data_IF_351206668694
#
_entry.id   IF_351206668694
#
_cell.length_a   1.000
_cell.length_b   1.000
_cell.length_c   1.000
_cell.angle_alpha   90.00
_cell.angle_beta   90.00
_cell.angle_gamma   90.00
#
_symmetry.space_group_name_H-M   'P 1'
#
loop_
_entity.id
_entity.type
_entity.pdbx_description
1 polymer ?
#
# COMPACT_ATOMS: atom_id res chain seq x y z
N UNK A 1 12.60 -40.30 22.77
CA UNK A 1 11.81 -38.55 22.30
C UNK A 1 12.77 -37.80 21.55
N UNK A 2 12.65 -38.11 20.31
CA UNK A 2 13.20 -37.76 18.88
C UNK A 2 12.76 -35.99 18.65
N UNK A 3 13.16 -35.38 18.89
CA UNK A 3 13.35 -33.67 18.44
C UNK A 3 13.52 -33.39 17.17
N UNK A 4 12.25 -33.43 16.24
CA UNK A 4 12.57 -32.96 14.81
C UNK A 4 12.92 -31.45 14.83
N UNK A 5 14.01 -31.33 14.26
CA UNK A 5 14.80 -29.84 13.80
C UNK A 5 14.41 -29.57 12.69
N UNK A 6 12.95 -28.98 12.47
CA UNK A 6 12.46 -28.24 11.14
C UNK A 6 13.62 -26.82 11.13
N UNK A 7 14.55 -27.30 10.52
CA UNK A 7 15.98 -26.25 9.78
C UNK A 7 15.87 -26.55 8.41
N UNK A 8 14.68 -26.33 7.96
CA UNK A 8 15.14 -25.92 6.17
C UNK A 8 16.17 -24.97 5.58
N UNK A 9 16.95 -25.58 4.96
CA UNK A 9 18.29 -25.04 4.28
C UNK A 9 17.62 -23.66 3.94
N UNK A 10 17.13 -22.70 3.93
CA UNK A 10 16.37 -21.78 2.83
C UNK A 10 17.82 -21.08 2.55
N UNK A 11 18.55 -21.56 1.24
CA UNK A 11 19.34 -21.38 0.63
C UNK A 11 19.33 -19.24 0.36
N UNK A 12 20.04 -18.62 0.46
CA UNK A 12 20.39 -17.17 0.26
C UNK A 12 19.75 -16.74 -0.72
N UNK A 13 18.39 -16.01 -0.87
CA UNK A 13 17.96 -15.65 -2.23
C UNK A 13 18.69 -14.44 -2.14
N UNK A 14 19.36 -13.88 -3.69
CA UNK A 14 19.49 -13.14 -4.15
C UNK A 14 19.09 -12.43 -4.62
N UNK A 15 19.17 -11.18 -4.00
CA UNK A 15 18.55 -9.82 -4.22
C UNK A 15 17.85 -9.71 -5.88
N UNK A 16 16.39 -9.70 -5.77
CA UNK A 16 16.02 -9.53 -6.93
C UNK A 16 15.87 -8.08 -6.94
N UNK A 17 16.50 -7.72 -7.77
CA UNK A 17 15.76 -5.95 -7.97
C UNK A 17 14.67 -5.96 -9.09
N UNK A 18 13.65 -5.62 -8.77
CA UNK A 18 12.08 -6.05 -9.24
C UNK A 18 12.59 -5.37 -10.04
N UNK A 19 12.07 -6.11 -11.62
CA UNK A 19 12.55 -5.72 -12.85
C UNK A 19 11.15 -4.41 -13.41
N UNK A 20 10.30 -4.26 -12.86
CA UNK A 20 8.63 -4.25 -13.12
C UNK A 20 8.10 -2.66 -12.22
N UNK A 21 8.62 -1.32 -12.93
CA UNK A 21 7.70 -0.68 -11.81
C UNK A 21 6.67 -0.56 -12.66
N UNK A 22 5.26 -0.41 -11.54
CA UNK A 22 3.71 -0.34 -12.16
C UNK A 22 3.38 0.79 -11.64
N UNK A 23 3.71 1.83 -10.85
CA UNK A 23 3.99 2.78 -10.39
C UNK A 23 3.93 3.94 -11.46
N UNK A 24 3.42 4.84 -12.23
CA UNK A 24 3.38 5.55 -13.34
C UNK A 24 4.62 6.87 -12.94
N UNK A 25 5.37 6.98 -13.71
CA UNK A 25 6.44 8.00 -14.22
C UNK A 25 5.71 9.11 -13.57
N UNK A 26 4.51 9.68 -14.45
CA UNK A 26 4.31 10.88 -13.99
C UNK A 26 3.84 11.40 -12.38
N UNK A 27 3.86 9.97 -10.99
CA UNK A 27 3.79 10.12 -9.79
C UNK A 27 4.69 10.87 -9.24
N UNK A 28 4.45 12.25 -9.18
CA UNK A 28 5.69 12.55 -8.03
C UNK A 28 5.61 12.46 -6.97
N UNK A 29 6.86 11.87 -6.74
CA UNK A 29 7.11 11.30 -5.18
C UNK A 29 8.68 12.03 -4.53
N UNK A 30 9.23 12.91 -5.20
CA UNK A 30 9.69 13.84 -4.94
C UNK A 30 9.78 14.40 -3.07
N UNK A 31 8.66 14.67 -3.37
CA UNK A 31 8.42 15.01 -1.22
C UNK A 31 8.72 13.68 -0.24
N UNK A 32 8.20 12.39 -0.79
CA UNK A 32 8.60 11.41 0.13
C UNK A 32 9.76 10.76 -0.09
N UNK A 33 10.61 10.90 -1.24
CA UNK A 33 12.28 10.99 -0.79
C UNK A 33 12.65 11.57 -0.01
N UNK A 34 12.40 12.80 -0.01
CA UNK A 34 13.27 14.17 0.97
C UNK A 34 12.92 14.04 2.72
N UNK A 35 11.51 13.93 2.70
CA UNK A 35 10.57 14.61 3.84
C UNK A 35 10.85 13.49 5.04
N UNK A 36 10.81 12.15 4.84
CA UNK A 36 11.46 11.20 5.90
C UNK A 36 12.31 11.74 6.48
N UNK A 37 13.58 11.98 6.13
CA UNK A 37 15.03 13.07 6.67
C UNK A 37 14.60 13.66 7.18
N UNK A 38 14.36 15.10 6.84
CA UNK A 38 13.59 16.16 7.10
C UNK A 38 12.75 15.77 8.71
N UNK A 39 12.26 14.60 8.47
CA UNK A 39 11.64 14.30 9.38
C UNK A 39 12.55 13.42 10.81
N UNK A 40 13.74 13.76 10.56
CA UNK A 40 14.82 12.73 11.75
C UNK A 40 15.10 11.42 11.53
N UNK A 41 14.37 10.77 10.74
CA UNK A 41 14.53 9.48 10.07
C UNK A 41 16.22 9.13 9.35
N UNK A 42 16.67 8.12 9.58
CA UNK A 42 18.10 7.96 8.82
C UNK A 42 17.95 6.63 7.31
N UNK A 43 16.64 6.57 7.17
CA UNK A 43 16.69 5.57 5.60
C UNK A 43 14.92 5.24 6.08
N UNK A 44 14.84 4.59 4.92
CA UNK A 44 13.12 4.45 4.46
C UNK A 44 13.06 3.05 5.18
N UNK A 45 14.11 2.07 5.96
CA UNK A 45 14.13 0.86 6.06
C UNK A 45 13.56 0.71 7.62
N UNK A 46 12.93 -0.40 8.27
CA UNK A 46 12.54 -0.19 9.58
C UNK A 46 13.37 0.54 10.87
N UNK A 47 14.87 -0.01 10.69
CA UNK A 47 15.89 0.34 11.85
C UNK A 47 16.28 2.15 11.35
N UNK A 48 16.11 2.47 10.56
CA UNK A 48 15.80 4.05 10.06
C UNK A 48 14.52 5.07 10.79
N UNK A 49 13.75 4.34 11.02
CA UNK A 49 12.70 5.21 11.38
C UNK A 49 12.89 5.30 13.20
N UNK A 50 13.09 6.54 13.41
CA UNK A 50 13.85 7.32 14.51
C UNK A 50 12.78 7.45 15.65
N UNK A 51 11.50 7.50 15.39
CA UNK A 51 10.29 7.22 16.55
C UNK A 51 10.12 6.18 16.77
N UNK A 52 10.48 4.66 16.16
CA UNK A 52 10.30 3.36 16.91
C UNK A 52 11.11 2.60 17.46
N UNK A 53 11.85 3.03 18.67
CA UNK A 53 12.79 1.95 19.26
C UNK A 53 12.76 0.57 18.72
N UNK A 54 14.22 0.54 19.49
CA UNK A 54 14.24 -1.67 19.14
C UNK A 54 13.52 -2.21 20.06
N UNK A 55 12.89 -1.83 21.64
CA UNK A 55 12.15 -1.89 22.28
C UNK A 55 10.82 -2.76 21.45
N UNK A 56 10.46 -1.43 20.60
CA UNK A 56 9.24 -1.24 20.07
C UNK A 56 9.06 -2.65 18.91
N UNK A 57 10.65 -2.60 18.04
CA UNK A 57 10.69 -3.58 16.94
C UNK A 57 10.29 -5.39 17.96
N UNK A 58 11.03 -5.00 18.48
CA UNK A 58 11.53 -6.49 19.47
C UNK A 58 9.99 -7.06 19.99
N UNK A 59 8.68 -5.94 20.55
CA UNK A 59 7.35 -6.31 20.75
C UNK A 59 6.46 -6.79 19.74
N UNK A 60 7.14 -6.01 18.48
CA UNK A 60 6.13 -6.38 17.13
C UNK A 60 6.89 -7.43 16.64
N UNK A 61 7.76 -8.37 16.71
CA UNK A 61 7.91 -9.55 15.84
C UNK A 61 6.65 -10.27 16.30
N UNK A 62 6.86 -10.68 15.32
CA UNK A 62 5.66 -12.20 14.76
C UNK A 62 6.29 -13.71 14.91
N UNK A 63 5.42 -14.34 15.92
CA UNK A 63 6.39 -15.76 16.65
C UNK A 63 5.38 -16.94 15.39
N UNK A 64 4.49 -16.84 14.24
CA UNK A 64 4.28 -17.29 13.37
C UNK A 64 2.64 -17.54 13.58
N UNK A 65 1.91 -17.00 15.22
CA UNK A 65 0.91 -17.12 14.97
C UNK A 65 -0.18 -16.54 14.56
N UNK A 66 -1.34 -17.64 13.79
CA UNK A 66 -2.30 -17.04 12.97
C UNK A 66 -3.61 -16.27 13.67
N UNK A 67 -4.11 -15.29 13.27
CA UNK A 67 -5.02 -14.38 14.30
C UNK A 67 -5.92 -15.19 13.45
N UNK A 68 -7.23 -15.58 13.89
CA UNK A 68 -8.40 -16.09 13.73
C UNK A 68 -9.67 -14.89 13.73
N UNK A 69 -9.89 -13.97 12.87
CA UNK A 69 -10.75 -12.67 13.35
C UNK A 69 -11.82 -13.16 13.87
N UNK A 70 -12.61 -14.44 13.70
CA UNK A 70 -13.96 -15.02 14.14
C UNK A 70 -13.82 -15.36 15.49
N UNK A 71 -12.77 -15.56 16.37
CA UNK A 71 -12.26 -15.66 17.91
C UNK A 71 -11.93 -14.38 18.37
N UNK A 72 -11.70 -12.87 18.06
CA UNK A 72 -11.46 -12.29 18.51
C UNK A 72 -12.53 -11.05 18.24
N UNK A 73 -12.84 -9.59 19.12
CA UNK A 73 -13.24 -8.57 18.86
C UNK A 73 -12.65 -7.97 18.09
N UNK A 74 -12.83 -6.50 17.18
CA UNK A 74 -11.94 -6.15 16.02
C UNK A 74 -11.06 -5.07 16.52
N UNK A 75 -11.06 -4.61 17.98
CA UNK A 75 -10.43 -4.43 18.59
C UNK A 75 -9.40 -4.96 19.02
N UNK A 76 -9.16 -6.44 19.76
CA UNK A 76 -8.18 -7.58 20.15
C UNK A 76 -7.25 -7.75 18.72
N UNK A 77 -8.11 -7.92 17.65
CA UNK A 77 -7.91 -8.55 16.19
C UNK A 77 -6.94 -6.96 16.16
N UNK A 78 -7.03 -5.92 15.64
CA UNK A 78 -7.05 -4.75 15.76
C UNK A 78 -4.64 -5.02 16.35
N UNK A 79 -5.00 -4.87 17.45
CA UNK A 79 -4.08 -5.17 19.00
C UNK A 79 -3.15 -6.22 18.57
N UNK A 80 -3.55 -7.11 18.16
CA UNK A 80 -3.00 -8.31 18.08
C UNK A 80 -2.27 -8.00 15.89
N UNK A 81 -2.71 -7.77 14.93
CA UNK A 81 -1.91 -6.79 14.13
C UNK A 81 -1.50 -5.47 13.96
N UNK A 82 -1.39 -5.06 14.48
CA UNK A 82 -0.60 -3.02 14.90
C UNK A 82 -0.57 -3.09 16.21
N UNK A 83 0.77 -3.92 16.42
CA UNK A 83 1.30 -2.85 18.01
C UNK A 83 1.15 -1.77 17.91
N UNK A 84 1.46 -0.82 16.90
CA UNK A 84 1.71 0.62 16.89
C UNK A 84 0.78 0.98 15.19
N UNK A 85 0.45 2.17 15.04
CA UNK A 85 -0.61 2.07 13.82
C UNK A 85 0.01 2.58 12.45
N UNK A 86 1.90 2.74 13.17
CA UNK A 86 3.00 2.50 11.81
C UNK A 86 3.44 1.13 11.32
N UNK A 87 3.12 -0.03 12.47
CA UNK A 87 3.73 -1.54 12.47
C UNK A 87 2.67 -2.18 12.62
N UNK A 88 2.76 -3.13 11.50
CA UNK A 88 1.91 -4.04 11.49
C UNK A 88 3.18 -5.15 12.02
N UNK A 89 2.46 -6.31 12.75
CA UNK A 89 3.40 -7.22 13.37
C UNK A 89 3.92 -8.19 12.60
N UNK A 90 5.87 -7.76 12.68
CA UNK A 90 6.59 -8.78 11.94
C UNK A 90 7.13 -8.22 10.39
N UNK A 91 6.86 -6.95 10.26
CA UNK A 91 7.03 -6.34 9.03
C UNK A 91 8.26 -6.14 9.06
N UNK A 92 9.13 -5.92 9.75
CA UNK A 92 10.60 -5.67 10.13
C UNK A 92 11.66 -6.64 9.95
N UNK A 93 10.68 -8.40 10.10
CA UNK A 93 11.42 -9.45 10.05
C UNK A 93 11.69 -9.60 8.64
N UNK A 94 9.81 -9.45 8.08
CA UNK A 94 9.66 -9.53 6.46
C UNK A 94 10.47 -8.66 5.54
N UNK A 95 10.97 -7.33 6.12
CA UNK A 95 11.40 -6.36 5.34
C UNK A 95 12.98 -6.58 5.23
N UNK A 96 13.40 -7.02 6.28
CA UNK A 96 15.36 -7.90 5.97
C UNK A 96 15.33 -8.87 5.42
N UNK A 97 14.11 -9.99 5.58
CA UNK A 97 14.08 -11.37 4.81
C UNK A 97 14.28 -11.29 3.45
N UNK A 98 13.75 -10.50 3.10
CA UNK A 98 13.43 -9.82 1.67
C UNK A 98 14.51 -8.51 0.54
N UNK A 99 14.95 -7.78 2.04
CA UNK A 99 15.50 -6.96 1.36
C UNK A 99 15.31 -5.97 -0.31
N UNK A 100 13.50 -5.49 -0.16
CA UNK A 100 13.55 -4.95 -1.11
C UNK A 100 13.87 -4.01 -2.01
N UNK A 101 14.87 -3.08 -1.22
CA UNK A 101 15.64 -1.74 -1.39
C UNK A 101 16.96 -2.02 -1.92
N UNK A 102 17.74 -1.91 -2.87
CA UNK A 102 19.12 -2.03 -3.12
C UNK A 102 19.51 -0.69 -2.69
N UNK A 103 19.22 0.18 -2.09
CA UNK A 103 19.20 1.64 -1.37
C UNK A 103 18.49 1.88 -0.16
N UNK A 104 18.54 1.59 0.91
CA UNK A 104 17.70 2.01 1.72
C UNK A 104 17.31 3.26 1.65
N UNK A 105 17.93 4.56 1.32
CA UNK A 105 18.02 5.80 1.88
C UNK A 105 17.21 6.37 0.26
N UNK A 106 17.13 5.30 -1.14
CA UNK A 106 17.04 5.52 -2.46
C UNK A 106 15.98 4.77 -3.05
N UNK A 107 14.89 4.38 -2.32
CA UNK A 107 14.43 3.13 -3.17
C UNK A 107 13.71 3.91 -4.42
N UNK A 108 13.70 2.93 -5.47
CA UNK A 108 12.81 3.22 -6.87
C UNK A 108 11.35 2.85 -6.47
N UNK A 109 10.60 3.40 -7.43
CA UNK A 109 9.42 3.07 -7.47
C UNK A 109 9.14 1.51 -7.94
N UNK A 110 10.05 0.96 -8.45
CA UNK A 110 9.61 -0.65 -8.77
C UNK A 110 9.68 -1.45 -7.31
N UNK A 111 10.68 -0.94 -6.22
CA UNK A 111 11.30 -1.52 -5.28
C UNK A 111 10.20 -1.25 -4.10
N UNK A 112 9.26 0.14 -4.24
CA UNK A 112 8.36 0.60 -3.39
C UNK A 112 7.29 -0.35 -3.82
N UNK A 113 6.95 -0.52 -5.34
CA UNK A 113 5.45 -1.78 -5.78
C UNK A 113 5.99 -2.87 -4.89
N UNK A 114 7.42 -3.70 -5.29
CA UNK A 114 7.38 -4.27 -5.05
C UNK A 114 7.04 -4.64 -3.39
N UNK A 115 7.97 -4.03 -2.32
CA UNK A 115 7.86 -3.86 -1.55
C UNK A 115 6.29 -4.19 -0.58
N UNK A 116 5.54 -3.06 -1.63
CA UNK A 116 3.73 -3.25 -1.15
C UNK A 116 3.04 -4.31 -1.35
N UNK A 117 3.77 -5.17 -2.34
CA UNK A 117 2.95 -6.73 -2.68
C UNK A 117 3.61 -7.90 -1.54
N UNK A 118 4.87 -7.07 -1.16
CA UNK A 118 5.37 -8.05 0.19
C UNK A 118 4.89 -7.66 1.31
N UNK A 119 4.51 -6.68 1.63
CA UNK A 119 4.08 -6.32 3.28
C UNK A 119 2.11 -6.62 3.19
N UNK A 120 1.50 -6.42 2.03
CA UNK A 120 0.01 -6.84 2.07
C UNK A 120 0.04 -8.42 1.98
N UNK A 121 0.80 -9.19 1.24
CA UNK A 121 1.05 -10.41 1.66
C UNK A 121 1.86 -11.30 3.14
N UNK A 122 2.30 -10.61 3.67
CA UNK A 122 2.78 -10.90 5.32
C UNK A 122 1.49 -10.20 5.55
N UNK A 123 0.40 -9.78 5.54
CA UNK A 123 -0.62 -9.46 6.42
C UNK A 123 -1.70 -10.28 5.91
N UNK A 124 -1.86 -10.90 4.81
CA UNK A 124 -2.62 -12.38 4.34
C UNK A 124 -1.84 -13.24 5.32
N UNK A 125 -0.76 -13.36 5.15
CA UNK A 125 0.02 -14.78 6.31
C UNK A 125 -0.40 -14.70 8.02
N UNK A 126 -0.40 -13.47 8.10
CA UNK A 126 -0.74 -13.35 9.87
C UNK A 126 -2.15 -14.00 9.53
N UNK A 127 -3.36 -14.06 8.91
CA UNK A 127 -4.58 -14.56 8.94
C UNK A 127 -4.19 -15.69 8.00
N UNK A 128 -3.50 -16.53 8.03
CA UNK A 128 -3.29 -18.29 7.39
C UNK A 128 -3.51 -18.08 5.43
N UNK A 129 -3.38 -16.44 5.07
CA UNK A 129 -4.02 -16.22 3.67
C UNK A 129 -2.38 -16.95 3.17
N UNK A 130 -1.86 -18.33 3.12
CA UNK A 130 -0.30 -18.48 2.79
C UNK A 130 -0.63 -19.05 1.12
N UNK A 131 -1.77 -19.65 0.74
CA UNK A 131 -1.46 -20.44 -0.38
C UNK A 131 -0.74 -19.27 -1.71
N UNK A 132 -0.60 -20.34 -2.85
CA UNK A 132 -0.35 -19.02 -3.57
C UNK A 132 -1.12 -18.47 -4.56
N UNK A 133 -2.61 -19.16 -4.59
CA UNK A 133 -3.82 -18.32 -5.61
C UNK A 133 -4.49 -17.00 -4.05
N UNK A 134 -3.69 -17.15 -3.29
CA UNK A 134 -4.18 -15.96 -1.91
C UNK A 134 -2.96 -14.93 -2.07
N UNK A 135 -1.98 -15.00 -2.89
CA UNK A 135 -0.84 -13.82 -2.89
C UNK A 135 -1.21 -13.04 -3.67
N UNK A 136 -1.17 -11.60 -3.70
CA UNK A 136 -1.77 -10.10 -4.12
C UNK A 136 -0.69 -10.00 -5.39
N UNK A 137 -1.56 -9.72 -6.03
CA UNK A 137 -0.47 -9.27 -7.82
C UNK A 137 -0.65 -7.93 -7.74
N UNK A 138 0.54 -7.01 -8.52
CA UNK A 138 0.37 -6.12 -8.73
C UNK A 138 -0.36 -5.83 -10.34
N UNK A 139 -0.86 -4.55 -10.60
CA UNK A 139 -1.63 -4.90 -11.91
C UNK A 139 -1.23 -2.99 -11.92
N UNK A 140 -1.47 -2.83 -13.59
CA UNK A 140 -0.66 -1.59 -14.43
C UNK A 140 -1.97 -0.73 -14.42
N UNK A 141 -3.24 -1.23 -14.30
CA UNK A 141 -4.25 -0.54 -14.59
C UNK A 141 -4.60 -0.04 -13.16
N UNK A 142 -4.78 -0.77 -12.20
CA UNK A 142 -4.91 -0.52 -10.98
C UNK A 142 -4.11 0.16 -10.32
N UNK A 143 -2.67 0.67 -10.38
CA UNK A 143 -1.73 1.42 -10.00
C UNK A 143 -2.25 2.68 -11.12
N UNK A 144 -2.30 2.77 -12.19
CA UNK A 144 -2.38 4.57 -13.32
C UNK A 144 -4.08 4.82 -12.57
N UNK A 145 -4.90 3.77 -12.27
CA UNK A 145 -6.30 4.52 -11.61
C UNK A 145 -6.18 4.81 -10.16
N UNK A 146 -5.30 4.63 -9.53
CA UNK A 146 -5.17 4.92 -8.06
C UNK A 146 -4.49 6.67 -8.39
N UNK A 147 -3.64 6.69 -9.44
CA UNK A 147 -2.55 7.79 -9.92
C UNK A 147 -3.50 8.57 -10.39
N UNK A 148 -4.63 8.67 -11.60
CA UNK A 148 -5.45 9.30 -12.03
C UNK A 148 -6.36 9.90 -11.00
N UNK A 149 -7.09 9.13 -10.13
CA UNK A 149 -8.11 9.51 -9.07
C UNK A 149 -7.62 10.51 -8.25
N UNK A 150 -6.28 10.74 -7.80
CA UNK A 150 -5.56 11.86 -6.95
C UNK A 150 -5.20 12.78 -7.47
N UNK A 151 -4.72 12.78 -9.23
CA UNK A 151 -4.41 13.70 -10.35
C UNK A 151 -5.90 14.54 -10.26
N UNK A 152 -6.98 13.74 -10.52
CA UNK A 152 -8.47 14.29 -10.38
C UNK A 152 -8.74 14.86 -9.57
N UNK A 153 -8.46 14.36 -8.10
CA UNK A 153 -8.75 15.07 -6.72
C UNK A 153 -7.99 16.27 -6.40
N UNK A 154 -6.51 16.05 -6.84
CA UNK A 154 -5.45 17.14 -5.90
C UNK A 154 -5.34 18.39 -7.41
N UNK A 155 -5.25 18.16 -8.72
CA UNK A 155 -5.14 19.08 -9.67
C UNK A 155 -6.66 19.69 -10.35
N UNK A 156 -6.36 20.26 -11.43
CA UNK A 156 -7.25 20.39 -12.19
C UNK A 156 -6.88 19.81 -14.02
N UNK A 157 -5.77 19.51 -14.20
CA UNK A 157 -5.21 18.96 -14.93
C UNK A 157 -6.30 18.46 -16.51
N UNK A 158 -6.98 17.35 -15.75
CA UNK A 158 -8.21 16.79 -16.58
C UNK A 158 -8.83 17.52 -16.85
N UNK A 159 -9.42 18.87 -16.20
CA UNK A 159 -10.89 19.39 -15.63
C UNK A 159 -11.59 20.37 -17.31
N UNK A 160 -10.32 20.50 -18.10
CA UNK A 160 -10.87 20.82 -19.73
C UNK A 160 -11.19 19.88 -20.53
N UNK A 161 -10.34 18.88 -20.34
CA UNK A 161 -11.09 18.06 -21.14
C UNK A 161 -11.94 17.08 -20.63
N UNK A 162 -11.97 16.61 -19.59
CA UNK A 162 -12.94 15.50 -19.49
C UNK A 162 -13.88 16.45 -18.53
N UNK A 163 -14.75 17.40 -18.80
CA UNK A 163 -15.73 18.04 -17.46
C UNK A 163 -16.53 17.35 -17.52
N UNK A 164 -17.21 17.46 -16.39
CA UNK A 164 -18.50 17.11 -15.74
C UNK A 164 -19.20 17.30 -14.23
N UNK A 165 -20.03 16.40 -13.25
CA UNK A 165 -20.73 16.98 -12.12
C UNK A 165 -19.55 17.34 -10.99
N UNK A 166 -19.13 18.25 -10.49
CA UNK A 166 -18.08 18.62 -9.43
C UNK A 166 -18.68 17.68 -8.20
N UNK A 167 -17.47 17.13 -7.86
CA UNK A 167 -17.83 16.25 -6.72
C UNK A 167 -18.03 14.31 -7.02
N UNK A 168 -18.13 14.22 -8.35
CA UNK A 168 -18.36 13.03 -8.61
C UNK A 168 -17.88 11.81 -8.61
N UNK A 169 -17.73 11.14 -8.33
CA UNK A 169 -16.95 9.85 -9.03
C UNK A 169 -16.08 9.71 -10.19
N UNK A 170 -16.62 10.20 -11.18
CA UNK A 170 -15.54 10.58 -12.27
C UNK A 170 -15.25 12.19 -12.80
N UNK A 171 -16.07 13.01 -12.14
CA UNK A 171 -16.22 14.63 -12.16
C UNK A 171 -14.83 15.07 -11.70
N UNK A 172 -15.39 16.34 -11.95
CA UNK A 172 -13.77 17.04 -11.26
C UNK A 172 -14.07 17.63 -9.87
N UNK A 173 -13.35 17.31 -9.46
CA UNK A 173 -13.21 17.68 -8.00
C UNK A 173 -12.77 18.81 -7.11
N UNK A 174 -12.38 19.85 -7.85
CA UNK A 174 -11.50 21.21 -7.26
C UNK A 174 -13.13 21.58 -6.52
N UNK A 175 -13.34 22.58 -4.84
CA UNK A 175 -14.70 22.59 -4.71
C UNK A 175 -15.12 21.49 -3.82
N UNK A 176 -14.83 20.48 -4.51
CA UNK A 176 -15.52 18.91 -3.20
C UNK A 176 -14.88 18.35 -2.33
N UNK A 177 -15.82 18.45 -0.91
CA UNK A 177 -15.43 17.71 0.18
C UNK A 177 -15.85 16.12 -0.10
N UNK A 178 -15.88 15.72 -1.01
CA UNK A 178 -15.92 14.04 -1.64
C UNK A 178 -14.86 13.51 -1.60
N UNK A 179 -14.61 12.83 -0.35
CA UNK A 179 -13.21 12.11 -0.35
C UNK A 179 -13.12 10.75 -1.61
N UNK A 180 -14.34 10.34 -2.49
CA UNK A 180 -14.01 9.56 -3.46
C UNK A 180 -14.75 9.91 -4.68
N UNK A 181 -14.32 11.87 -4.37
CA UNK A 181 -13.95 12.05 -5.71
C UNK A 181 -12.93 12.05 -6.99
N UNK A 182 -13.08 11.61 -7.79
CA UNK A 182 -12.07 10.87 -9.22
C UNK A 182 -12.13 9.73 -9.01
N UNK A 183 -12.57 8.42 -8.11
CA UNK A 183 -12.52 7.29 -7.65
C UNK A 183 -13.01 6.52 -9.37
N UNK A 184 -13.88 6.92 -9.98
CA UNK A 184 -13.82 6.21 -11.49
C UNK A 184 -13.24 6.73 -12.37
N UNK A 185 -12.56 7.75 -12.49
CA UNK A 185 -12.00 8.56 -13.33
C UNK A 185 -11.38 7.41 -14.44
N UNK A 186 -11.09 7.68 -15.50
CA UNK A 186 -10.27 6.60 -16.13
C UNK A 186 -10.35 7.66 -17.84
N UNK A 187 -9.19 8.00 -18.15
CA UNK A 187 -8.74 9.27 -19.15
C UNK A 187 -8.95 8.31 -20.43
N UNK A 188 -9.47 8.71 -21.76
CA UNK A 188 -9.24 8.30 -23.49
C UNK A 188 -8.07 7.55 -23.05
N UNK A 189 -7.73 6.41 -24.23
CA UNK A 189 -6.97 5.67 -24.40
C UNK A 189 -5.60 6.10 -24.73
N UNK A 190 -6.03 7.56 -25.33
CA UNK A 190 -4.45 8.35 -26.33
C UNK A 190 -4.25 8.91 -24.67
N UNK A 191 -4.83 9.39 -23.50
CA UNK A 191 -4.05 10.16 -22.79
C UNK A 191 -3.56 9.23 -21.31
N UNK A 192 -4.03 8.22 -21.42
CA UNK A 192 -3.38 6.59 -20.58
C UNK A 192 -2.06 6.52 -21.02
N UNK A 193 -1.68 6.61 -22.25
CA UNK A 193 -0.09 6.30 -22.89
C UNK A 193 0.77 6.71 -22.05
N UNK A 194 0.83 7.88 -21.68
CA UNK A 194 2.02 8.86 -20.66
C UNK A 194 2.40 7.73 -19.22
N UNK A 195 1.34 6.64 -18.86
CA UNK A 195 0.69 6.18 -17.53
C UNK A 195 1.38 4.90 -17.82
N UNK A 196 0.89 4.30 -18.54
CA UNK A 196 1.69 3.03 -19.16
C UNK A 196 2.73 2.50 -19.61
N UNK A 197 2.86 1.36 -19.40
CA UNK A 197 4.11 0.84 -20.48
C UNK A 197 3.84 0.25 -21.92
N UNK A 198 5.05 0.60 -22.23
CA UNK A 198 4.97 0.71 -23.98
C UNK A 198 4.38 -0.51 -24.43
N UNK A 199 3.45 -0.29 -25.09
CA UNK A 199 2.50 -1.54 -25.58
C UNK A 199 1.45 -2.08 -24.95
N UNK A 200 1.05 -1.90 -23.70
CA UNK A 200 0.51 -2.11 -22.73
C UNK A 200 -0.90 -1.48 -22.95
N UNK A 201 -1.97 -2.53 -23.47
CA UNK A 201 -3.47 -2.30 -23.85
C UNK A 201 -4.00 -0.97 -22.77
N UNK A 202 -5.16 0.06 -23.44
CA UNK A 202 -5.79 0.91 -22.01
C UNK A 202 -6.54 0.24 -21.67
N UNK A 203 -6.41 0.82 -20.24
CA UNK A 203 -7.09 0.36 -18.90
C UNK A 203 -8.45 0.61 -19.04
N UNK A 204 -9.26 -0.25 -18.86
CA UNK A 204 -10.99 -0.09 -18.81
C UNK A 204 -11.83 0.18 -17.24
N UNK A 205 -12.64 0.43 -16.79
CA UNK A 205 -13.44 0.54 -15.67
C UNK A 205 -13.62 -1.38 -15.91
N UNK A 206 -13.22 -1.67 -14.79
CA UNK A 206 -13.67 -3.00 -14.09
C UNK A 206 -14.24 -3.53 -12.35
N UNK A 207 -15.03 -4.22 -12.12
CA UNK A 207 -15.16 -4.79 -10.86
C UNK A 207 -13.91 -4.46 -10.15
N UNK A 208 -13.74 -4.04 -8.63
CA UNK A 208 -13.05 -3.65 -7.55
C UNK A 208 -13.71 -2.76 -6.73
N UNK A 209 -13.39 -2.45 -5.98
CA UNK A 209 -12.88 -1.64 -4.69
C UNK A 209 -11.77 -0.65 -4.72
N UNK A 210 -12.45 0.47 -4.00
CA UNK A 210 -11.69 1.36 -3.74
C UNK A 210 -10.92 2.20 -1.93
N UNK A 211 -10.27 2.48 -1.68
CA UNK A 211 -10.09 3.16 -0.34
C UNK A 211 -9.28 4.46 -0.31
N UNK A 212 -9.60 4.95 0.33
CA UNK A 212 -8.78 6.21 0.49
C UNK A 212 -8.41 6.82 2.00
N UNK A 213 -7.10 6.36 1.99
CA UNK A 213 -6.78 6.68 3.47
C UNK A 213 -5.72 7.79 3.47
N UNK A 214 -5.69 8.09 5.30
CA UNK A 214 -5.06 8.97 5.20
C UNK A 214 -3.48 8.22 5.87
N UNK A 215 -2.35 8.97 5.56
CA UNK A 215 -1.12 8.55 5.82
C UNK A 215 -0.37 9.98 6.55
N UNK A 216 1.08 10.07 6.38
CA UNK A 216 2.04 11.16 6.61
C UNK A 216 3.35 11.02 5.08
N UNK A 217 3.69 12.41 5.03
CA UNK A 217 4.63 12.76 3.89
C UNK A 217 5.83 11.91 4.68
N UNK A 218 6.64 12.31 5.80
CA UNK A 218 7.65 12.60 6.38
C UNK A 218 7.49 10.74 7.17
N UNK A 219 6.85 9.98 7.03
CA UNK A 219 6.83 8.50 6.92
C UNK A 219 7.45 7.55 6.31
N UNK A 220 8.82 6.94 6.07
CA UNK A 220 9.71 5.98 5.74
C UNK A 220 8.89 4.89 4.81
N UNK A 221 8.90 4.77 3.16
CA UNK A 221 8.30 3.50 2.91
C UNK A 221 8.14 2.23 3.34
N UNK A 222 8.90 1.76 4.22
CA UNK A 222 9.18 0.50 5.07
C UNK A 222 7.73 0.23 5.94
N UNK A 223 7.15 1.48 6.16
CA UNK A 223 6.11 1.73 7.39
C UNK A 223 5.02 2.30 6.64
N UNK A 224 5.17 3.37 5.78
CA UNK A 224 4.25 4.51 5.17
C UNK A 224 2.63 3.88 4.68
N UNK A 225 2.73 2.76 4.37
CA UNK A 225 1.25 2.19 4.36
C UNK A 225 0.48 1.53 5.34
N UNK A 226 1.34 0.88 6.00
CA UNK A 226 1.18 0.32 7.39
C UNK A 226 0.31 1.33 8.43
N UNK A 227 0.25 2.43 8.59
CA UNK A 227 -0.52 4.00 8.84
C UNK A 227 -1.87 3.66 8.05
N UNK A 228 -2.35 3.66 7.12
CA UNK A 228 -3.15 3.66 6.47
C UNK A 228 -4.58 2.28 6.41
N UNK A 229 -3.63 0.90 6.05
CA UNK A 229 -3.79 -0.20 6.73
C UNK A 229 -4.50 -0.10 8.54
N UNK A 230 -3.71 -0.18 9.27
CA UNK A 230 -3.60 0.07 10.50
C UNK A 230 -4.96 0.71 10.95
N UNK A 231 -5.19 1.85 10.64
CA UNK A 231 -6.09 3.27 11.06
C UNK A 231 -7.39 2.71 10.53
N UNK A 232 -7.49 1.90 9.22
CA UNK A 232 -8.67 1.48 8.70
C UNK A 232 -9.10 -0.19 9.46
N UNK A 233 -7.85 -1.08 9.64
CA UNK A 233 -8.34 -1.90 10.64
C UNK A 233 -8.75 -1.49 12.08
N UNK A 234 -8.08 -0.66 12.74
CA UNK A 234 -8.52 -0.32 13.32
C UNK A 234 -10.27 0.25 13.94
N UNK A 235 -10.41 0.71 12.71
CA UNK A 235 -12.00 1.76 12.55
C UNK A 235 -13.02 0.54 12.30
N UNK A 236 -12.60 -0.83 11.25
CA UNK A 236 -13.53 -1.19 10.44
C UNK A 236 -13.28 -2.87 10.68
N UNK A 237 -12.42 -3.19 10.86
CA UNK A 237 -11.94 -4.37 11.46
C UNK A 237 -12.23 -5.55 10.48
N UNK A 238 -11.79 -6.67 10.41
CA UNK A 238 -10.99 -7.68 9.44
C UNK A 238 -12.50 -7.85 7.89
N UNK A 239 -13.67 -7.52 8.36
CA UNK A 239 -14.73 -7.54 7.31
C UNK A 239 -15.06 -6.08 6.95
N UNK A 240 -14.56 -4.94 7.29
CA UNK A 240 -14.74 -3.77 6.95
C UNK A 240 -14.53 -3.82 5.21
N UNK A 241 -15.42 -2.83 4.75
CA UNK A 241 -15.70 -2.30 3.33
C UNK A 241 -14.15 -1.89 2.96
N UNK A 242 -13.03 -1.26 3.14
CA UNK A 242 -11.73 -0.70 2.99
C UNK A 242 -10.64 -2.07 3.12
N UNK A 243 -11.09 -2.57 5.00
CA UNK A 243 -10.22 -3.75 4.94
C UNK A 243 -10.40 -4.82 4.34
N UNK A 244 -11.40 -5.09 4.40
CA UNK A 244 -11.36 -6.55 3.38
C UNK A 244 -10.43 -6.63 1.83
N UNK A 245 -10.37 -5.68 1.03
CA UNK A 245 -9.93 -6.11 0.30
C UNK A 245 -8.16 -6.43 0.01
N UNK A 246 -7.98 -5.71 1.14
CA UNK A 246 -6.42 -5.95 1.16
C UNK A 246 -6.04 -7.45 1.69
N UNK A 247 -7.39 -8.40 2.19
CA UNK A 247 -6.76 -9.72 2.66
C UNK A 247 -7.92 -10.59 0.88
N UNK A 248 -8.49 -9.98 0.64
CA UNK A 248 -9.65 -10.52 -0.46
C UNK A 248 -9.37 -10.80 -2.04
N UNK A 249 -8.82 -9.66 -2.47
CA UNK A 249 -8.56 -8.95 -3.84
C UNK A 249 -7.44 -9.42 -4.43
N UNK A 250 -7.64 -10.20 -5.50
CA UNK A 250 -6.60 -10.89 -6.31
C UNK A 250 -5.51 -9.70 -6.88
N UNK A 251 -5.64 -8.14 -6.86
CA UNK A 251 -5.19 -7.73 -7.55
C UNK A 251 -5.52 -6.03 -6.90
N UNK A 252 -3.82 -5.32 -6.60
CA UNK A 252 -3.95 -4.04 -6.49
C UNK A 252 -3.29 -3.17 -7.18
N UNK A 253 -3.10 -1.72 -7.03
CA UNK A 253 -2.76 -0.48 -7.07
C UNK A 253 -2.97 0.32 -6.22
N UNK A 254 -1.73 1.30 -5.82
CA UNK A 254 -1.52 2.22 -4.90
C UNK A 254 -1.07 3.20 -5.72
N UNK A 255 -1.40 5.09 -4.99
CA UNK A 255 -1.14 6.08 -5.31
C UNK A 255 -0.92 6.39 -3.95
N UNK A 256 0.08 7.55 -4.20
CA UNK A 256 0.45 8.52 -2.92
C UNK A 256 0.36 9.75 -3.56
N UNK A 257 -0.35 10.45 -2.61
CA UNK A 257 -0.12 12.12 -2.60
C UNK A 257 -0.11 13.02 -1.51
N UNK A 258 1.25 13.95 -1.43
CA UNK A 258 1.41 14.93 -0.23
C UNK A 258 0.55 16.26 -0.75
N UNK A 259 -0.59 16.46 0.04
CA UNK A 259 -1.74 17.38 0.23
C UNK A 259 -0.99 18.92 0.53
N UNK A 260 0.27 19.18 0.95
CA UNK A 260 1.14 19.85 0.79
C UNK A 260 2.52 19.62 1.19
N UNK A 261 3.03 20.11 -0.57
CA UNK A 261 4.61 19.70 -0.54
C UNK A 261 5.30 20.29 0.64
N UNK A 262 5.00 21.77 1.44
CA UNK A 262 5.79 22.49 1.96
C UNK A 262 5.74 22.20 3.24
N UNK A 263 5.33 21.31 4.08
CA UNK A 263 4.29 21.23 5.10
C UNK A 263 5.54 19.99 5.06
N UNK A 264 6.29 19.76 5.92
CA UNK A 264 7.28 18.37 6.65
C UNK A 264 6.11 17.11 6.73
N UNK A 265 5.46 17.76 7.90
CA UNK A 265 4.26 16.78 8.25
C UNK A 265 3.02 16.91 7.80
N UNK A 266 3.22 16.95 6.75
CA UNK A 266 1.65 17.01 5.53
C UNK A 266 0.95 15.56 6.13
N UNK A 267 -0.19 15.44 5.55
CA UNK A 267 -1.13 14.35 5.29
C UNK A 267 -1.12 13.75 3.91
N UNK A 268 -0.34 12.79 4.17
CA UNK A 268 -0.40 11.88 2.60
C UNK A 268 -1.78 11.32 2.38
N UNK A 269 -2.06 11.46 1.17
CA UNK A 269 -3.53 10.36 0.62
C UNK A 269 -2.70 9.57 0.45
N UNK A 270 -3.00 7.69 0.61
CA UNK A 270 -3.21 6.57 0.18
C UNK A 270 -4.20 6.41 -0.45
N UNK A 271 -4.22 6.46 -1.56
CA UNK A 271 -5.07 5.77 -2.83
C UNK A 271 -5.02 4.60 -3.12
N UNK A 272 -5.51 3.14 -2.38
CA UNK A 272 -5.70 2.22 -3.08
C UNK A 272 -7.02 2.19 -3.52
N UNK A 273 -6.74 1.23 -5.30
CA UNK A 273 -7.39 0.34 -6.23
C UNK A 273 -7.08 -1.24 -5.53
N UNK A 274 -8.53 -1.97 -5.96
CA UNK A 274 -8.27 -3.40 -6.10
C UNK A 274 -9.10 -3.72 -7.08
N UNK A 275 -8.66 -4.99 -7.62
CA UNK A 275 -9.67 -5.41 -8.97
C UNK A 275 -9.25 -7.11 -8.64
N UNK A 276 -9.23 -7.78 -9.03
CA UNK A 276 -9.49 -9.20 -10.15
C UNK A 276 -9.99 -9.81 -9.04
N UNK A 277 -10.25 -11.27 -9.04
CA UNK A 277 -10.83 -12.19 -8.15
C UNK A 277 -11.29 -11.78 -6.76
N UNK A 278 -12.68 -11.67 -6.19
CA UNK A 278 -12.59 -11.47 -4.55
C UNK A 278 -12.97 -13.07 -4.10
N UNK A 279 -11.60 -13.55 -3.37
CA UNK A 279 -11.31 -15.06 -2.86
C UNK A 279 -12.13 -15.23 -2.16
N UNK A 280 -12.98 -16.61 -1.72
CA UNK A 280 -13.73 -16.39 -0.59
C UNK A 280 -12.58 -16.51 0.77
N UNK A 281 -13.36 -16.38 1.84
CA UNK A 281 -12.92 -16.07 3.05
C UNK A 281 -12.85 -18.01 3.68
N UNK A 282 -11.66 -17.33 4.46
CA UNK A 282 -11.42 -18.44 5.37
C UNK A 282 -12.42 -19.16 6.32
N UNK A 283 -13.05 -17.57 6.80
CA UNK A 283 -13.74 -17.62 8.11
C UNK A 283 -14.85 -17.38 7.69
#
# INVERSE_FOLDING_TARGET
MALFSCKKDVKPNNSIVPENQYTPNAANWETFAKKPFEGGNTSHDPDGVSYLSADSWVKAQWDGTIYDPTKMTPEKFYDCMCPHVDQVRGIREVFYKHKPFADNKNPTKAEIDEWHRIAINHVRALVGYTSEDRQVKKDYCLFARAHWGDERKFTTIWDAKYPGTVGSAAGPCQGSGNAHCGASFIPDATDQIPYLPKDHAACTAGPGSEGVFSTKSNIPWSVKWSRGFCSTLKAEGFWGGHTGPWFHREKFGLSFWDVDTKNNNSQTVLRAKWGGDAMPSLY
#
